data_IF_156794320737
#
_entry.id   IF_156794320737
#
_cell.length_a   1.000
_cell.length_b   1.000
_cell.length_c   1.000
_cell.angle_alpha   90.00
_cell.angle_beta   90.00
_cell.angle_gamma   90.00
#
_symmetry.space_group_name_H-M   'P 1'
#
loop_
_entity.id
_entity.type
_entity.pdbx_description
1 polymer ?
#
# COMPACT_ATOMS: atom_id res chain seq x y z
N UNK A 1 -1.65 28.63 56.24
CA UNK A 1 -0.90 28.19 55.06
C UNK A 1 -0.79 26.90 55.07
N UNK A 2 -1.57 26.51 53.89
CA UNK A 2 -1.16 24.93 54.14
C UNK A 2 -0.40 24.59 53.75
N UNK A 3 0.25 23.02 53.98
CA UNK A 3 1.41 22.53 54.01
C UNK A 3 0.72 21.50 52.79
N UNK A 4 1.75 21.18 51.62
CA UNK A 4 1.04 20.40 50.17
C UNK A 4 1.94 19.72 50.51
N UNK A 5 1.60 18.16 50.63
CA UNK A 5 2.49 16.94 50.16
C UNK A 5 2.17 17.06 48.87
N UNK A 6 3.55 16.28 48.29
CA UNK A 6 3.91 15.64 46.85
C UNK A 6 3.55 14.47 46.59
N UNK A 7 3.01 13.89 46.32
CA UNK A 7 2.63 12.49 45.73
C UNK A 7 3.39 12.06 44.80
N UNK A 8 4.91 11.42 44.07
CA UNK A 8 5.50 11.02 43.32
C UNK A 8 4.73 9.91 42.62
N UNK A 9 4.63 9.88 41.06
CA UNK A 9 3.93 8.53 40.70
C UNK A 9 4.65 7.42 40.34
N UNK A 10 4.50 6.17 40.90
CA UNK A 10 4.50 4.98 40.84
C UNK A 10 4.75 4.71 39.16
N UNK A 11 5.89 4.01 38.54
CA UNK A 11 6.35 3.86 37.41
C UNK A 11 6.09 2.47 37.61
N UNK A 12 5.15 1.57 37.08
CA UNK A 12 4.44 0.31 37.07
C UNK A 12 5.44 -0.30 35.51
N UNK A 13 6.86 -0.79 35.67
CA UNK A 13 7.47 -1.85 34.97
C UNK A 13 6.92 -2.98 35.16
N UNK A 14 5.94 -4.11 34.26
CA UNK A 14 6.09 -5.29 33.94
C UNK A 14 6.29 -5.92 32.73
N UNK A 15 7.36 -6.68 33.34
CA UNK A 15 8.10 -8.04 32.26
C UNK A 15 7.53 -9.31 32.09
N UNK A 16 7.21 -9.82 31.29
CA UNK A 16 6.55 -11.25 31.16
C UNK A 16 8.13 -11.90 30.68
N UNK A 17 8.01 -12.85 30.93
CA UNK A 17 9.76 -13.54 30.75
C UNK A 17 8.52 -15.17 30.43
N UNK A 18 8.52 -15.36 28.90
CA UNK A 18 8.29 -16.65 28.52
C UNK A 18 9.47 -17.40 28.12
N UNK A 19 9.76 -18.64 28.57
CA UNK A 19 10.73 -19.37 28.37
C UNK A 19 9.86 -20.76 27.44
N UNK A 20 10.76 -20.79 26.15
CA UNK A 20 10.16 -22.36 25.56
C UNK A 20 10.94 -22.96 25.23
N UNK A 21 11.29 -24.22 26.03
CA UNK A 21 12.24 -25.48 25.57
C UNK A 21 11.59 -26.56 24.85
N UNK A 22 12.69 -26.78 23.95
CA UNK A 22 12.41 -27.72 22.33
C UNK A 22 13.42 -28.73 22.62
N UNK A 23 13.54 -29.97 22.90
CA UNK A 23 14.35 -31.42 23.05
C UNK A 23 14.56 -31.65 22.03
N UNK A 24 15.87 -31.19 21.50
CA UNK A 24 16.24 -32.44 19.85
C UNK A 24 17.21 -33.78 20.51
N UNK A 25 17.14 -34.68 19.70
CA UNK A 25 17.60 -35.77 19.66
C UNK A 25 18.90 -36.62 19.51
N UNK A 26 19.89 -35.05 19.99
CA UNK A 26 21.16 -35.64 20.16
C UNK A 26 21.99 -35.19 21.15
N UNK A 27 21.16 -34.49 22.97
CA UNK A 27 21.45 -34.41 23.91
C UNK A 27 22.31 -33.24 24.30
N UNK A 28 21.96 -32.11 22.76
CA UNK A 28 22.60 -30.48 22.70
C UNK A 28 20.97 -29.89 23.21
N UNK A 29 20.92 -28.98 24.27
CA UNK A 29 19.84 -28.40 24.78
C UNK A 29 20.39 -27.02 24.22
N UNK A 30 19.30 -26.21 23.52
CA UNK A 30 19.54 -24.62 22.78
C UNK A 30 19.03 -23.82 22.90
N UNK A 31 19.01 -23.09 24.20
CA UNK A 31 18.23 -22.49 24.83
C UNK A 31 17.97 -21.20 24.07
N UNK A 32 16.91 -20.74 23.41
CA UNK A 32 16.81 -19.48 22.94
C UNK A 32 15.52 -18.35 24.04
N UNK A 33 16.46 -17.71 24.79
CA UNK A 33 15.50 -16.57 25.50
C UNK A 33 15.82 -15.30 24.78
N UNK A 34 14.08 -14.90 24.37
CA UNK A 34 13.49 -13.96 23.83
C UNK A 34 13.07 -13.04 24.89
N UNK A 35 13.48 -11.70 24.95
CA UNK A 35 13.31 -10.68 25.57
C UNK A 35 12.86 -9.52 25.07
N UNK A 36 11.09 -9.81 25.47
CA UNK A 36 10.76 -8.24 24.69
C UNK A 36 10.63 -7.45 25.63
N UNK A 37 10.55 -6.64 25.28
CA UNK A 37 10.46 -5.02 26.07
C UNK A 37 9.94 -3.84 25.85
N UNK A 38 8.09 -4.17 25.76
CA UNK A 38 7.82 -2.93 25.56
C UNK A 38 7.44 -2.21 26.53
N UNK A 39 7.90 -0.54 26.02
CA UNK A 39 8.45 0.66 26.52
C UNK A 39 6.66 1.30 26.31
N UNK A 40 5.69 1.45 26.93
CA UNK A 40 4.71 2.55 26.34
C UNK A 40 5.23 4.27 26.53
N UNK A 41 5.33 4.98 25.72
CA UNK A 41 5.59 6.14 25.67
C UNK A 41 4.47 7.48 25.21
N UNK A 42 3.96 7.15 26.51
CA UNK A 42 3.01 8.96 26.91
C UNK A 42 3.76 9.97 26.54
N UNK A 43 3.77 10.75 25.27
CA UNK A 43 4.27 11.55 24.58
C UNK A 43 3.81 11.87 23.27
N UNK A 44 3.47 13.51 23.48
CA UNK A 44 2.53 14.14 22.13
C UNK A 44 3.98 14.30 21.09
N UNK A 45 3.58 13.20 20.40
CA UNK A 45 4.36 13.17 19.25
C UNK A 45 4.02 12.80 17.84
N UNK A 46 4.35 13.21 16.86
CA UNK A 46 3.48 13.38 15.64
C UNK A 46 3.53 11.55 15.18
N UNK A 47 2.58 10.93 14.57
CA UNK A 47 2.69 9.45 14.27
C UNK A 47 2.96 9.58 13.10
N UNK A 48 3.51 8.27 12.82
CA UNK A 48 4.67 8.18 11.84
C UNK A 48 4.07 8.21 10.29
N UNK A 49 4.01 8.86 9.83
CA UNK A 49 3.45 9.25 8.58
C UNK A 49 3.65 8.45 7.57
N UNK A 50 3.07 7.98 6.95
CA UNK A 50 2.79 6.61 6.24
C UNK A 50 4.03 7.49 4.81
N UNK A 51 5.08 6.96 4.61
CA UNK A 51 5.67 6.84 3.43
C UNK A 51 5.12 8.09 1.95
N UNK A 52 3.79 7.36 1.72
CA UNK A 52 2.73 7.89 0.66
C UNK A 52 2.50 10.04 1.36
N UNK A 53 1.96 9.75 3.03
CA UNK A 53 1.84 11.26 2.82
C UNK A 53 2.95 11.83 2.87
N UNK A 54 3.98 11.77 3.45
CA UNK A 54 5.61 12.60 3.32
C UNK A 54 5.21 12.76 1.96
N UNK A 55 5.40 11.87 0.31
CA UNK A 55 5.13 12.14 -0.99
C UNK A 55 4.12 12.91 -1.27
N UNK A 56 2.72 13.40 -0.90
CA UNK A 56 1.63 14.22 -0.95
C UNK A 56 1.80 15.48 -0.58
N UNK A 57 2.82 15.50 0.65
CA UNK A 57 3.10 16.57 0.78
C UNK A 57 4.01 17.87 0.24
N UNK A 58 5.19 16.96 -0.19
CA UNK A 58 5.89 17.50 -0.89
C UNK A 58 5.37 18.23 -2.27
N UNK A 59 4.73 17.18 -3.38
CA UNK A 59 3.44 17.75 -4.20
C UNK A 59 3.10 19.04 -3.95
N UNK A 60 2.57 19.01 -2.76
CA UNK A 60 1.54 20.08 -2.14
C UNK A 60 2.35 21.27 -2.19
N UNK A 61 3.60 21.33 -1.79
CA UNK A 61 4.41 22.42 -1.12
C UNK A 61 5.46 22.70 -2.86
N UNK A 62 5.35 21.71 -3.73
CA UNK A 62 5.48 21.94 -4.87
C UNK A 62 4.68 23.37 -6.09
N UNK A 63 3.51 23.07 -5.61
CA UNK A 63 2.40 23.74 -6.05
C UNK A 63 2.29 25.12 -6.01
N UNK A 64 2.90 25.68 -4.94
CA UNK A 64 2.92 27.25 -4.07
C UNK A 64 3.72 28.11 -4.92
N UNK A 65 4.74 27.06 -5.73
CA UNK A 65 5.75 27.76 -6.52
C UNK A 65 6.19 28.08 -7.84
N UNK A 66 5.28 28.28 -8.89
CA UNK A 66 5.13 28.38 -10.35
C UNK A 66 4.78 29.10 -11.13
N UNK A 67 5.23 30.65 -11.01
CA UNK A 67 4.68 31.59 -11.67
C UNK A 67 6.13 32.05 -12.79
N UNK A 68 6.67 30.88 -13.86
CA UNK A 68 8.00 31.09 -14.37
C UNK A 68 7.36 29.71 -15.48
N UNK A 69 6.82 30.22 -16.25
CA UNK A 69 6.49 29.31 -17.95
C UNK A 69 7.75 28.47 -18.00
N UNK A 70 7.91 27.41 -18.43
CA UNK A 70 8.91 26.83 -18.90
C UNK A 70 9.17 27.31 -20.33
N UNK A 71 9.83 27.82 -21.33
CA UNK A 71 10.22 28.19 -22.47
C UNK A 71 10.68 26.47 -23.41
N UNK A 72 9.55 26.36 -24.02
CA UNK A 72 10.28 25.19 -25.31
C UNK A 72 11.60 25.48 -25.82
N UNK A 73 12.32 24.57 -25.93
CA UNK A 73 13.71 24.90 -26.43
C UNK A 73 13.00 24.48 -28.24
N UNK A 74 13.10 25.47 -29.08
CA UNK A 74 13.06 25.12 -30.66
C UNK A 74 13.83 24.13 -30.91
N UNK A 75 13.21 23.69 -31.91
CA UNK A 75 14.37 22.39 -32.79
C UNK A 75 14.48 23.08 -34.08
N UNK A 76 15.74 23.53 -34.60
CA UNK A 76 15.90 23.54 -36.09
C UNK A 76 16.02 22.62 -36.92
N UNK A 77 15.70 22.59 -38.09
CA UNK A 77 15.06 21.19 -38.64
C UNK A 77 16.47 20.81 -39.50
N UNK A 78 16.02 19.53 -40.42
CA UNK A 78 17.14 19.28 -41.58
C UNK A 78 18.13 18.37 -41.53
N UNK A 79 17.76 17.10 -42.26
CA UNK A 79 19.04 16.80 -43.00
C UNK A 79 18.61 15.18 -42.73
N UNK A 80 19.13 14.44 -43.96
CA UNK A 80 18.59 13.20 -44.61
C UNK A 80 20.15 12.12 -43.66
N UNK A 81 20.28 11.07 -43.46
CA UNK A 81 20.54 9.88 -43.78
C UNK A 81 22.10 9.68 -43.34
N UNK A 82 22.59 8.97 -42.66
CA UNK A 82 23.16 7.28 -42.88
C UNK A 82 23.42 6.92 -41.17
N UNK A 83 23.11 5.98 -41.04
CA UNK A 83 24.20 4.71 -39.67
C UNK A 83 25.60 4.41 -40.32
N UNK A 84 26.17 3.47 -39.69
CA UNK A 84 26.34 3.94 -38.10
C UNK A 84 27.68 3.98 -37.28
N UNK A 85 28.61 4.19 -36.40
CA UNK A 85 29.20 3.95 -35.80
C UNK A 85 29.13 4.67 -33.99
N UNK A 86 29.88 3.83 -33.14
CA UNK A 86 29.77 3.67 -31.71
C UNK A 86 30.87 4.97 -31.72
N UNK A 87 30.56 5.25 -30.34
CA UNK A 87 31.04 5.97 -29.20
C UNK A 87 30.56 7.57 -28.76
N UNK A 88 30.18 7.40 -27.34
CA UNK A 88 29.76 8.36 -26.77
C UNK A 88 28.58 8.77 -25.82
N UNK A 89 29.06 8.81 -24.39
CA UNK A 89 27.76 8.86 -23.33
C UNK A 89 26.39 9.39 -23.42
N UNK A 90 25.53 8.36 -23.82
CA UNK A 90 23.89 8.42 -23.57
C UNK A 90 23.94 8.67 -21.97
N UNK A 91 22.76 9.03 -21.98
CA UNK A 91 22.40 8.96 -20.04
C UNK A 91 21.57 7.94 -19.45
N UNK A 92 22.24 7.16 -18.35
CA UNK A 92 21.89 5.97 -18.41
C UNK A 92 20.50 5.74 -18.18
N UNK A 93 19.82 6.75 -18.00
CA UNK A 93 18.62 6.55 -17.59
C UNK A 93 17.40 7.15 -18.86
N UNK A 94 17.14 5.60 -19.47
CA UNK A 94 16.23 6.34 -20.74
C UNK A 94 14.14 5.57 -19.97
N UNK A 95 14.18 6.67 -19.50
CA UNK A 95 12.85 6.73 -18.89
C UNK A 95 11.65 6.37 -19.55
N UNK A 96 11.41 6.28 -20.91
CA UNK A 96 11.00 6.75 -21.84
C UNK A 96 11.11 5.29 -23.18
N UNK A 97 11.50 4.43 -22.62
CA UNK A 97 11.51 3.31 -23.42
C UNK A 97 9.86 2.63 -23.93
N UNK A 98 9.64 2.61 -25.38
CA UNK A 98 8.71 2.29 -25.24
C UNK A 98 8.07 1.01 -25.80
N UNK A 99 9.12 -0.16 -25.35
CA UNK A 99 9.15 -1.38 -24.72
C UNK A 99 8.52 -1.71 -23.49
N UNK A 100 8.96 -1.21 -22.59
CA UNK A 100 8.94 -1.22 -21.66
C UNK A 100 7.43 -0.38 -21.18
N UNK A 101 6.90 0.79 -21.77
CA UNK A 101 5.85 1.10 -21.22
C UNK A 101 4.40 0.00 -22.04
N UNK A 102 4.87 -0.18 -23.23
CA UNK A 102 4.01 -1.43 -24.02
C UNK A 102 3.90 -2.52 -23.22
N UNK A 103 4.94 -3.05 -22.49
CA UNK A 103 4.91 -4.01 -21.18
C UNK A 103 4.14 -3.63 -20.13
N UNK A 104 4.12 -2.56 -19.50
CA UNK A 104 3.58 -2.40 -18.40
C UNK A 104 2.14 -2.03 -18.70
N UNK A 105 1.73 -1.57 -19.58
CA UNK A 105 0.35 -1.20 -20.61
C UNK A 105 -0.24 -3.06 -20.22
N UNK A 106 0.99 -3.84 -21.05
CA UNK A 106 0.02 -5.26 -20.86
C UNK A 106 -0.40 -5.83 -19.57
N UNK A 107 0.83 -5.33 -18.52
CA UNK A 107 0.61 -6.32 -17.14
C UNK A 107 -0.56 -5.43 -16.95
N UNK A 108 -0.87 -4.35 -16.55
CA UNK A 108 -2.09 -3.56 -16.13
C UNK A 108 -3.27 -4.25 -16.82
N UNK A 109 -3.83 -4.45 -18.05
CA UNK A 109 -4.76 -5.03 -18.39
C UNK A 109 -4.53 -6.50 -17.38
N UNK A 110 -3.59 -7.13 -18.14
CA UNK A 110 -3.86 -8.78 -17.33
C UNK A 110 -4.16 -8.49 -15.74
N UNK A 111 -3.19 -7.92 -14.86
CA UNK A 111 -4.15 -7.73 -13.71
C UNK A 111 -5.76 -7.09 -13.50
N UNK A 112 -5.95 -6.29 -14.23
CA UNK A 112 -7.34 -6.12 -14.54
C UNK A 112 -8.33 -6.83 -14.96
N UNK A 113 -7.91 -7.78 -15.54
CA UNK A 113 -8.67 -8.91 -16.51
C UNK A 113 -8.82 -10.10 -15.41
N UNK A 114 -7.40 -10.32 -14.14
CA UNK A 114 -7.80 -11.04 -13.02
C UNK A 114 -8.80 -10.48 -12.17
N UNK A 115 -8.87 -9.32 -11.43
CA UNK A 115 -9.50 -8.80 -10.97
C UNK A 115 -11.23 -8.73 -11.61
N UNK A 116 -11.58 -8.20 -12.66
CA UNK A 116 -12.84 -9.22 -13.26
C UNK A 116 -13.26 -10.70 -13.61
N UNK A 117 -12.21 -11.51 -13.36
CA UNK A 117 -12.43 -12.72 -13.44
C UNK A 117 -12.62 -13.09 -11.92
N UNK A 118 -11.81 -12.81 -10.97
CA UNK A 118 -12.06 -13.24 -9.71
C UNK A 118 -13.51 -12.99 -8.98
N UNK A 119 -13.71 -11.35 -9.28
CA UNK A 119 -15.06 -10.63 -9.15
C UNK A 119 -16.47 -10.71 -9.69
N UNK A 120 -16.46 -11.57 -10.90
CA UNK A 120 -17.48 -11.73 -11.77
C UNK A 120 -18.87 -11.72 -11.02
N UNK A 121 -18.82 -12.61 -9.99
CA UNK A 121 -20.01 -13.64 -9.22
C UNK A 121 -20.51 -12.34 -8.24
N UNK A 122 -20.13 -11.12 -7.93
CA UNK A 122 -20.10 -10.32 -7.03
C UNK A 122 -21.39 -9.13 -7.07
N UNK A 123 -22.38 -9.14 -6.74
CA UNK A 123 -23.25 -7.79 -7.40
C UNK A 123 -22.52 -6.05 -6.84
N UNK A 124 -23.03 -5.56 -7.49
CA UNK A 124 -22.60 -4.42 -7.40
C UNK A 124 -21.21 -3.97 -7.43
N UNK A 125 -20.32 -4.74 -8.09
CA UNK A 125 -18.79 -4.76 -8.36
C UNK A 125 -18.30 -4.85 -10.10
N UNK A 126 -18.26 -3.54 -10.75
CA UNK A 126 -17.81 -3.64 -11.91
C UNK A 126 -16.35 -2.82 -12.20
N UNK A 127 -15.18 -3.79 -11.87
CA UNK A 127 -13.84 -3.19 -12.52
C UNK A 127 -13.26 -3.01 -13.67
N UNK A 128 -13.37 -1.77 -13.94
CA UNK A 128 -13.19 -1.25 -15.36
C UNK A 128 -11.93 -0.67 -15.49
N UNK A 129 -11.42 0.05 -14.38
CA UNK A 129 -10.40 0.94 -14.07
C UNK A 129 -9.75 0.93 -12.28
N UNK A 130 -8.40 1.04 -12.49
CA UNK A 130 -7.77 1.19 -11.14
C UNK A 130 -8.18 2.46 -10.21
N UNK A 131 -8.87 3.08 -10.63
CA UNK A 131 -9.52 4.48 -10.15
C UNK A 131 -11.09 4.66 -9.54
N UNK A 132 -11.34 5.00 -9.48
CA UNK A 132 -13.44 4.96 -9.93
C UNK A 132 -13.68 3.99 -9.50
N UNK A 133 -13.52 2.78 -9.79
CA UNK A 133 -13.86 1.44 -10.01
C UNK A 133 -13.66 1.04 -8.43
N UNK A 134 -12.88 1.99 -7.54
CA UNK A 134 -12.38 1.04 -6.33
C UNK A 134 -12.95 2.01 -5.05
N UNK A 135 -13.80 3.23 -5.72
CA UNK A 135 -13.99 4.36 -4.30
C UNK A 135 -15.29 3.89 -3.64
N UNK A 136 -15.53 3.17 -4.00
CA UNK A 136 -16.52 2.42 -2.63
C UNK A 136 -15.72 1.55 -2.00
N UNK A 137 -15.09 0.86 -1.99
CA UNK A 137 -13.98 -0.24 -1.15
C UNK A 137 -14.99 -1.93 -1.55
N UNK A 138 -15.97 -1.82 -2.41
CA UNK A 138 -17.09 -3.19 -2.77
C UNK A 138 -15.64 -3.97 -3.49
N UNK A 139 -14.99 -3.26 -4.17
CA UNK A 139 -13.94 -4.40 -5.37
C UNK A 139 -12.73 -5.22 -4.17
N UNK A 140 -12.49 -4.02 -3.22
CA UNK A 140 -11.58 -4.45 -2.28
C UNK A 140 -12.10 -6.06 -1.60
N UNK A 141 -12.96 -5.57 -1.33
CA UNK A 141 -14.12 -6.52 -0.07
C UNK A 141 -14.33 -7.87 -1.01
N UNK A 142 -14.74 -8.02 -2.50
CA UNK A 142 -14.86 -9.12 -3.35
C UNK A 142 -14.12 -9.90 -3.47
N UNK A 143 -12.65 -9.21 -4.01
CA UNK A 143 -11.73 -9.78 -4.42
C UNK A 143 -10.95 -10.59 -2.93
N UNK A 144 -10.78 -10.34 -1.81
CA UNK A 144 -10.85 -10.42 -0.55
C UNK A 144 -11.42 -11.90 -0.41
N UNK A 145 -12.53 -11.30 -0.45
CA UNK A 145 -13.71 -12.40 -0.16
C UNK A 145 -13.79 -13.58 -0.91
N UNK A 146 -13.25 -13.31 -2.31
CA UNK A 146 -13.07 -14.34 -3.22
C UNK A 146 -12.27 -15.83 -3.05
N UNK A 147 -10.88 -15.51 -2.05
CA UNK A 147 -9.95 -16.41 -1.70
C UNK A 147 -10.17 -16.53 -0.12
N UNK A 148 -10.94 -15.78 0.42
CA UNK A 148 -11.26 -16.03 1.84
C UNK A 148 -12.63 -15.53 1.96
N UNK A 149 -13.56 -16.55 1.48
CA UNK A 149 -15.07 -16.46 2.15
C UNK A 149 -15.44 -16.33 3.33
N UNK A 150 -14.44 -17.58 4.13
CA UNK A 150 -15.05 -17.42 5.47
C UNK A 150 -14.49 -15.82 6.51
N UNK A 151 -13.85 -14.85 6.28
CA UNK A 151 -13.36 -14.34 6.85
C UNK A 151 -14.77 -12.81 6.94
N UNK A 152 -15.31 -13.00 6.76
CA UNK A 152 -17.09 -12.14 6.33
C UNK A 152 -17.86 -12.12 5.21
N UNK A 153 -18.78 -11.27 5.71
CA UNK A 153 -20.18 -12.15 4.71
C UNK A 153 -20.64 -10.10 3.89
N UNK A 154 -19.63 -11.04 3.00
CA UNK A 154 -20.22 -9.95 1.62
C UNK A 154 -21.73 -9.41 1.56
N UNK A 155 -22.58 -9.93 1.71
CA UNK A 155 -24.22 -9.74 1.23
C UNK A 155 -24.21 -8.48 2.32
N UNK A 156 -23.93 -8.18 3.87
CA UNK A 156 -24.28 -7.21 4.20
C UNK A 156 -23.68 -5.85 3.67
N UNK A 157 -22.68 -6.05 2.77
CA UNK A 157 -22.05 -4.95 2.63
C UNK A 157 -22.69 -3.85 1.59
N UNK A 158 -22.64 -2.23 1.79
CA UNK A 158 -23.26 -1.86 0.81
C UNK A 158 -22.43 -0.50 0.17
N UNK A 159 -22.61 0.12 -0.65
CA UNK A 159 -21.41 0.85 -1.61
C UNK A 159 -22.10 2.01 -0.93
N UNK A 160 -22.46 2.50 -0.39
CA UNK A 160 -22.78 3.74 0.78
C UNK A 160 -21.88 3.72 2.00
N UNK A 161 -21.89 2.65 2.32
CA UNK A 161 -20.70 2.49 3.54
C UNK A 161 -19.26 2.22 3.56
N UNK A 162 -18.77 3.46 2.86
CA UNK A 162 -17.10 3.40 2.22
C UNK A 162 -16.25 2.77 2.70
N UNK A 163 -15.51 4.06 4.19
CA UNK A 163 -14.89 3.54 4.89
C UNK A 163 -15.37 2.34 5.83
N UNK A 164 -16.57 1.52 6.12
CA UNK A 164 -16.73 0.30 6.82
C UNK A 164 -15.79 -0.41 5.29
N UNK A 165 -16.42 -0.20 4.71
CA UNK A 165 -15.73 -1.40 3.46
C UNK A 165 -13.92 -1.48 3.57
N UNK A 166 -13.53 -0.19 3.30
CA UNK A 166 -11.97 0.20 3.47
C UNK A 166 -11.47 -0.87 4.31
N UNK A 167 -11.70 -0.44 5.76
CA UNK A 167 -11.27 -0.58 7.19
C UNK A 167 -11.22 -2.33 7.53
N UNK A 168 -12.53 -2.88 6.82
CA UNK A 168 -12.83 -4.61 6.76
C UNK A 168 -11.75 -5.02 5.75
N UNK A 169 -11.80 -4.53 4.63
CA UNK A 169 -11.06 -4.81 3.39
C UNK A 169 -9.66 -4.84 3.72
N UNK A 170 -9.06 -3.87 4.28
CA UNK A 170 -7.72 -3.54 4.70
C UNK A 170 -7.08 -4.67 5.87
N UNK A 171 -8.47 -4.82 6.78
CA UNK A 171 -7.77 -4.91 8.44
C UNK A 171 -7.49 -6.81 7.54
N UNK A 172 -8.50 -7.36 7.09
CA UNK A 172 -8.77 -8.61 7.11
C UNK A 172 -7.84 -9.14 6.25
N UNK A 173 -6.93 -8.23 4.94
CA UNK A 173 -6.16 -8.72 3.76
C UNK A 173 -5.04 -8.45 5.10
N UNK A 174 -4.63 -7.64 6.25
CA UNK A 174 -3.31 -7.79 6.72
C UNK A 174 -3.56 -8.69 7.88
N UNK A 175 -4.37 -9.18 8.37
CA UNK A 175 -4.75 -10.50 9.58
C UNK A 175 -4.76 -11.68 8.94
N UNK A 176 -5.32 -11.66 7.79
CA UNK A 176 -5.58 -13.46 7.37
C UNK A 176 -4.26 -13.60 6.23
N UNK A 177 -4.35 -12.67 5.92
CA UNK A 177 -3.16 -12.83 4.45
C UNK A 177 -1.88 -12.13 4.58
N UNK A 178 -1.57 -11.02 5.12
CA UNK A 178 -0.54 -10.69 5.50
C UNK A 178 -0.36 -9.50 5.11
N UNK A 179 -1.07 -9.01 4.18
CA UNK A 179 -0.95 -8.40 2.94
C UNK A 179 -1.08 -6.79 3.94
N UNK A 180 -0.03 -5.66 4.06
CA UNK A 180 0.38 -4.72 4.90
C UNK A 180 -0.26 -3.56 4.09
N UNK A 181 -1.32 -2.63 4.47
CA UNK A 181 -2.56 -1.61 3.83
C UNK A 181 -1.68 -0.24 3.63
N UNK A 182 -1.48 -0.46 1.90
CA UNK A 182 -0.23 0.32 1.35
C UNK A 182 -1.43 1.44 1.16
N UNK A 183 -2.21 1.84 1.60
CA UNK A 183 -3.50 2.79 1.12
C UNK A 183 -4.16 2.77 2.37
N UNK A 184 -4.47 4.74 2.98
CA UNK A 184 -5.06 4.95 4.17
C UNK A 184 -6.51 4.77 3.60
N UNK A 185 -7.25 4.59 4.53
CA UNK A 185 -8.45 4.62 3.97
C UNK A 185 -9.61 5.60 4.35
N UNK A 186 -8.95 6.75 5.34
CA UNK A 186 -9.33 8.51 5.46
C UNK A 186 -8.94 9.19 4.03
N UNK A 187 -7.74 8.89 3.25
CA UNK A 187 -7.19 8.96 1.97
C UNK A 187 -8.50 8.91 1.34
N UNK A 188 -9.11 7.66 1.14
CA UNK A 188 -9.54 6.98 -0.30
C UNK A 188 -11.32 6.91 0.58
N UNK A 189 -11.44 7.23 1.73
CA UNK A 189 -13.47 7.60 1.86
C UNK A 189 -13.36 9.38 1.29
N UNK A 190 -12.50 9.96 1.21
CA UNK A 190 -12.42 11.78 0.77
C UNK A 190 -12.14 11.62 -0.60
N UNK A 191 -11.78 11.02 -1.24
CA UNK A 191 -11.06 10.67 -2.29
C UNK A 191 -12.13 10.22 -2.90
N UNK A 192 -13.03 10.83 -4.22
CA UNK A 192 -13.89 10.73 -5.31
C UNK A 192 -12.94 9.87 -6.64
N UNK A 193 -12.14 10.07 -6.46
CA UNK A 193 -11.11 9.42 -7.35
C UNK A 193 -10.55 9.37 -7.33
N UNK A 194 -9.88 8.31 -6.62
CA UNK A 194 -7.95 7.63 -6.02
C UNK A 194 -7.02 8.00 -7.11
N UNK A 195 -5.56 8.04 -7.05
CA UNK A 195 -4.83 7.99 -7.46
C UNK A 195 -4.25 6.54 -8.62
N UNK A 196 -4.87 6.23 -9.93
CA UNK A 196 -4.72 4.45 -10.22
C UNK A 196 -3.34 3.85 -10.03
N UNK A 197 -2.42 4.62 -9.71
CA UNK A 197 -0.96 4.40 -9.56
C UNK A 197 -0.81 3.36 -8.10
N UNK A 198 -1.35 4.01 -7.19
CA UNK A 198 -1.54 3.66 -5.56
C UNK A 198 -2.22 2.34 -5.20
N UNK A 199 -3.74 2.55 -6.12
CA UNK A 199 -4.53 1.58 -6.23
C UNK A 199 -3.64 0.12 -7.16
N UNK A 200 -3.23 0.87 -7.70
CA UNK A 200 -2.90 -0.71 -8.92
C UNK A 200 -1.28 -1.26 -8.02
N UNK A 201 -0.46 -0.66 -7.60
CA UNK A 201 -0.11 -1.12 -6.90
C UNK A 201 -0.45 -2.02 -5.72
N UNK A 202 -1.66 -1.82 -4.88
CA UNK A 202 -1.72 -2.28 -4.00
C UNK A 202 -2.61 -3.54 -4.34
N UNK A 203 -3.48 -3.10 -5.53
CA UNK A 203 -3.68 -4.40 -6.10
C UNK A 203 -2.78 -5.54 -6.89
N UNK A 204 -1.15 -5.19 -6.82
CA UNK A 204 -0.44 -6.20 -7.81
C UNK A 204 0.03 -7.00 -6.22
N UNK A 205 0.19 -6.16 -4.44
CA UNK A 205 0.50 -6.58 -3.60
C UNK A 205 -0.93 -7.92 -3.04
N UNK A 206 -1.86 -7.44 -3.41
CA UNK A 206 -2.86 -8.42 -3.10
C UNK A 206 -2.60 -9.63 -3.93
N UNK A 207 -2.48 -9.49 -5.67
CA UNK A 207 -2.26 -10.22 -6.60
C UNK A 207 -1.01 -11.17 -6.19
N UNK A 208 -0.18 -10.76 -6.32
CA UNK A 208 0.94 -11.66 -5.54
C UNK A 208 0.68 -12.03 -4.73
N UNK A 209 0.51 -11.95 -3.60
CA UNK A 209 -0.21 -13.40 -2.36
C UNK A 209 -0.53 -14.24 -2.93
N UNK A 210 -1.83 -13.62 -3.31
CA UNK A 210 -3.12 -15.40 -4.22
C UNK A 210 -2.87 -15.66 -5.34
N UNK A 211 -1.74 -15.25 -6.41
CA UNK A 211 -1.69 -16.15 -7.68
C UNK A 211 -1.06 -17.37 -7.32
N UNK A 212 -0.83 -17.89 -6.52
CA UNK A 212 -0.81 -19.37 -6.34
C UNK A 212 -1.91 -20.11 -5.63
N UNK A 213 -2.75 -19.52 -5.34
CA UNK A 213 -4.21 -20.09 -4.64
C UNK A 213 -5.61 -20.51 -5.76
N UNK A 214 -4.51 -20.99 -6.97
CA UNK A 214 -5.80 -21.33 -7.94
C UNK A 214 -6.58 -22.16 -7.83
#
# INVERSE_FOLDING_TARGET
>A
MADRADAKPQQSCTSTTEKTETKGKDGAVVTTTTKVTTRTVSGTGPKPVSPFAKFKQLDRQNSQQSTKSPTTPTTPGGGSAASPSATGNAPIFRFTDPSLNARAATAKEQLLQWCQLKTKEYENVQITNFSSSWVDGLAFCALIHHFLPDAFDYSKLTPQNRRENFELAFTVADEKAGIAPLLDVEDMVVMKRPDWKCVFVYVQSIYRRFRNCQ
#
